data_IF_159221386304
#
_entry.id   IF_159221386304
#
_cell.length_a   1.000
_cell.length_b   1.000
_cell.length_c   1.000
_cell.angle_alpha   90.00
_cell.angle_beta   90.00
_cell.angle_gamma   90.00
#
_symmetry.space_group_name_H-M   'P 1'
#
loop_
_entity.id
_entity.type
_entity.pdbx_description
1 polymer ?
#
# COMPACT_ATOMS: atom_id res chain seq x y z
N UNK A 1 -4.64 -6.81 -25.41
CA UNK A 1 -4.43 -8.21 -25.57
C UNK A 1 -4.24 -8.12 -23.61
N UNK A 2 -4.07 -9.81 -23.24
CA UNK A 2 -4.49 -9.56 -21.89
C UNK A 2 -3.23 -9.52 -21.05
N UNK A 3 -2.87 -8.88 -20.17
CA UNK A 3 -1.49 -8.55 -19.67
C UNK A 3 -2.05 -9.64 -18.36
N UNK A 4 -0.67 -10.72 -17.72
CA UNK A 4 -1.25 -12.14 -16.86
C UNK A 4 -1.76 -11.10 -15.58
N UNK A 5 -1.10 -10.31 -14.87
CA UNK A 5 -1.09 -10.23 -13.43
C UNK A 5 0.36 -11.06 -12.73
N UNK A 6 1.10 -10.61 -12.14
CA UNK A 6 2.38 -11.47 -11.55
C UNK A 6 3.05 -10.82 -10.54
N UNK A 7 2.99 -11.32 -9.49
CA UNK A 7 3.30 -11.71 -8.27
C UNK A 7 3.21 -10.85 -6.98
N UNK A 8 3.20 -11.97 -6.13
CA UNK A 8 3.21 -11.08 -4.11
C UNK A 8 4.24 -11.05 -3.39
N UNK A 9 3.82 -9.91 -2.90
CA UNK A 9 5.21 -9.84 -1.59
C UNK A 9 4.59 -10.32 -0.53
N UNK A 10 5.46 -11.04 0.31
CA UNK A 10 5.21 -10.92 1.80
C UNK A 10 6.47 -10.93 2.39
N UNK A 11 5.63 -10.15 3.41
CA UNK A 11 7.28 -9.59 4.49
C UNK A 11 7.04 -11.19 5.79
N UNK A 12 7.74 -11.95 5.72
CA UNK A 12 8.53 -13.37 6.33
C UNK A 12 9.64 -13.04 7.31
N UNK A 13 8.95 -13.47 8.45
CA UNK A 13 9.63 -13.82 9.88
C UNK A 13 9.84 -14.54 10.47
N UNK A 14 11.28 -15.46 9.83
CA UNK A 14 11.79 -16.55 10.32
C UNK A 14 11.89 -16.44 12.20
N UNK A 15 11.27 -17.10 12.75
CA UNK A 15 11.58 -17.48 14.29
C UNK A 15 12.30 -18.42 14.20
N UNK A 16 13.18 -17.90 14.72
CA UNK A 16 14.48 -19.70 15.31
C UNK A 16 14.47 -19.84 15.95
N UNK A 17 13.45 -21.07 16.39
CA UNK A 17 12.97 -22.22 17.08
C UNK A 17 12.23 -23.01 16.77
N UNK A 18 12.65 -23.94 16.51
CA UNK A 18 12.09 -25.48 16.31
C UNK A 18 11.03 -25.46 17.84
N UNK A 19 9.87 -25.73 17.16
CA UNK A 19 8.85 -25.96 18.89
C UNK A 19 8.75 -27.61 19.04
N UNK A 20 8.77 -27.89 20.35
CA UNK A 20 8.72 -29.02 20.47
C UNK A 20 7.17 -29.73 20.93
N UNK A 21 6.76 -30.54 20.02
CA UNK A 21 5.50 -31.05 20.23
C UNK A 21 4.70 -30.63 20.90
N UNK A 22 3.47 -30.00 20.46
CA UNK A 22 2.30 -29.60 20.86
C UNK A 22 1.59 -29.96 18.79
N UNK A 23 0.24 -30.42 19.60
CA UNK A 23 -0.29 -31.27 18.71
C UNK A 23 -1.17 -30.03 17.80
N UNK A 24 -1.14 -30.62 16.07
CA UNK A 24 -1.72 -29.89 15.37
C UNK A 24 -3.32 -28.88 15.81
N UNK A 25 -2.74 -27.51 15.33
CA UNK A 25 -3.71 -26.81 15.13
C UNK A 25 -3.11 -25.48 13.92
N UNK A 26 -3.05 -25.52 12.94
CA UNK A 26 -2.07 -24.99 11.83
C UNK A 26 -3.19 -23.22 11.73
N UNK A 27 -3.06 -22.55 12.35
CA UNK A 27 -2.76 -21.47 12.54
C UNK A 27 -2.37 -20.01 11.59
N UNK A 28 -2.24 -20.85 10.35
CA UNK A 28 -1.71 -20.61 8.89
C UNK A 28 -2.69 -21.52 8.05
N UNK A 29 -3.91 -21.58 7.55
CA UNK A 29 -4.66 -21.40 7.00
C UNK A 29 -5.01 -20.52 6.37
N UNK A 30 -4.06 -20.00 5.55
CA UNK A 30 -4.06 -18.81 4.56
C UNK A 30 -5.07 -19.28 3.53
N UNK A 31 -6.35 -18.48 3.12
CA UNK A 31 -7.72 -18.59 2.73
C UNK A 31 -7.26 -18.58 1.09
N UNK A 32 -6.20 -18.82 0.35
CA UNK A 32 -5.44 -18.86 -0.82
C UNK A 32 -5.91 -19.63 -1.38
N UNK A 33 -7.49 -19.64 -1.97
CA UNK A 33 -8.17 -20.67 -2.87
C UNK A 33 -7.16 -20.36 -4.22
N UNK A 34 -6.53 -21.41 -5.02
CA UNK A 34 -5.94 -21.08 -6.37
C UNK A 34 -7.04 -21.02 -7.21
N UNK A 35 -8.23 -21.12 -7.15
CA UNK A 35 -9.46 -20.59 -7.86
C UNK A 35 -9.63 -18.94 -8.46
N UNK A 36 -9.19 -18.52 -7.29
CA UNK A 36 -9.34 -16.66 -7.29
C UNK A 36 -8.27 -16.03 -8.27
N UNK A 37 -7.13 -17.16 -8.77
CA UNK A 37 -6.10 -17.17 -9.84
C UNK A 37 -6.15 -18.06 -11.03
N UNK A 38 -6.68 -18.98 -10.75
CA UNK A 38 -7.37 -19.93 -12.33
C UNK A 38 -8.45 -19.03 -12.83
N UNK A 39 -7.86 -18.41 -13.94
CA UNK A 39 -8.77 -17.97 -15.03
C UNK A 39 -9.68 -19.11 -15.44
N UNK A 40 -10.81 -19.81 -15.37
CA UNK A 40 -11.22 -20.71 -15.69
C UNK A 40 -11.76 -20.64 -17.80
N UNK A 41 -10.51 -20.20 -18.24
CA UNK A 41 -10.54 -20.27 -19.72
C UNK A 41 -8.54 -20.06 -20.45
N UNK A 42 -7.85 -19.90 -19.72
CA UNK A 42 -6.66 -20.16 -20.43
C UNK A 42 -6.34 -21.19 -21.07
N UNK A 43 -5.81 -20.90 -21.99
CA UNK A 43 -5.04 -22.34 -22.47
C UNK A 43 -4.25 -23.20 -22.28
N UNK A 44 -4.14 -24.31 -21.19
CA UNK A 44 -3.20 -25.07 -21.46
C UNK A 44 -1.78 -24.84 -21.62
N UNK A 45 -0.68 -23.91 -21.20
CA UNK A 45 0.11 -23.18 -21.26
C UNK A 45 0.73 -22.01 -21.18
N UNK A 46 0.20 -21.40 -20.84
CA UNK A 46 0.03 -19.91 -21.07
C UNK A 46 0.48 -18.79 -19.26
N UNK A 47 0.02 -19.72 -18.40
CA UNK A 47 0.29 -19.30 -16.73
C UNK A 47 1.37 -19.70 -16.31
N UNK A 48 2.06 -17.85 -16.61
CA UNK A 48 3.12 -18.43 -15.07
C UNK A 48 2.31 -18.31 -13.68
N UNK A 49 3.42 -19.16 -12.71
CA UNK A 49 2.82 -19.35 -11.59
C UNK A 49 3.22 -17.70 -11.42
N UNK A 50 2.28 -16.79 -10.10
CA UNK A 50 2.70 -15.76 -9.54
C UNK A 50 3.85 -15.63 -8.87
N UNK A 51 4.65 -15.36 -9.06
CA UNK A 51 5.85 -14.55 -7.73
C UNK A 51 6.04 -14.28 -6.86
N UNK A 52 6.23 -15.22 -5.92
CA UNK A 52 6.28 -14.40 -4.36
C UNK A 52 7.81 -13.91 -4.51
N UNK A 53 8.13 -12.76 -3.62
CA UNK A 53 9.48 -12.26 -3.24
C UNK A 53 8.94 -11.69 -1.74
N UNK A 54 10.23 -12.60 -1.06
CA UNK A 54 10.13 -11.96 -0.08
C UNK A 54 11.55 -10.57 0.47
N UNK A 55 11.18 -9.74 1.01
CA UNK A 55 12.15 -8.50 1.19
C UNK A 55 12.62 -8.45 3.16
N UNK A 56 13.48 -7.94 3.17
CA UNK A 56 13.73 -8.01 4.78
C UNK A 56 13.69 -6.51 5.23
N UNK A 57 12.26 -6.85 6.18
CA UNK A 57 11.84 -6.00 6.59
C UNK A 57 12.86 -4.84 7.53
N UNK A 58 13.75 -5.29 7.80
CA UNK A 58 14.72 -4.36 8.60
C UNK A 58 15.77 -3.25 7.20
N UNK A 59 16.11 -3.72 6.30
CA UNK A 59 16.63 -3.21 5.33
C UNK A 59 15.75 -2.14 4.21
N UNK A 60 14.10 -2.43 4.31
CA UNK A 60 13.19 -1.50 4.01
C UNK A 60 13.48 -0.25 5.26
N UNK A 61 13.27 -0.79 6.18
CA UNK A 61 12.79 0.41 7.23
C UNK A 61 14.60 1.40 7.30
N UNK A 62 15.56 1.10 7.13
CA UNK A 62 16.87 1.59 7.38
C UNK A 62 16.73 2.62 6.14
N UNK A 63 16.45 2.62 5.17
CA UNK A 63 15.87 2.97 3.82
C UNK A 63 14.64 4.34 4.02
N UNK A 64 13.58 3.79 4.33
CA UNK A 64 12.74 4.49 4.98
C UNK A 64 12.25 5.47 5.81
N UNK A 65 13.10 5.42 6.72
CA UNK A 65 13.33 6.26 8.43
C UNK A 65 13.79 7.34 8.17
N UNK A 66 14.73 8.15 6.97
CA UNK A 66 15.40 9.05 6.60
C UNK A 66 14.37 10.27 6.24
N UNK A 67 13.12 9.44 5.37
CA UNK A 67 11.86 10.01 4.92
C UNK A 67 11.11 10.43 5.25
N UNK A 68 10.58 9.51 6.58
CA UNK A 68 9.49 9.37 7.58
C UNK A 68 10.01 9.95 8.72
N UNK A 69 11.04 10.30 9.33
CA UNK A 69 11.32 10.48 10.60
C UNK A 69 10.53 11.56 11.22
N UNK A 70 10.32 12.46 10.13
CA UNK A 70 9.84 13.84 10.09
C UNK A 70 8.16 13.72 10.31
N UNK A 71 7.74 12.66 9.81
CA UNK A 71 6.11 12.30 9.62
C UNK A 71 5.96 11.48 10.86
N UNK A 72 6.82 10.77 11.25
CA UNK A 72 6.88 9.29 13.08
C UNK A 72 6.29 10.63 13.80
N UNK A 73 6.67 12.12 14.02
CA UNK A 73 6.37 13.03 15.49
C UNK A 73 4.90 13.78 15.15
N UNK A 74 4.24 13.00 14.29
CA UNK A 74 2.71 13.79 13.57
C UNK A 74 1.64 12.61 14.09
N UNK A 75 2.16 11.12 13.08
CA UNK A 75 1.74 10.18 13.33
C UNK A 75 1.17 8.75 13.62
N UNK A 76 2.66 8.89 14.75
CA UNK A 76 3.17 7.51 15.21
C UNK A 76 2.44 7.82 17.24
N UNK A 77 1.95 6.58 17.76
CA UNK A 77 2.00 7.00 19.41
C UNK A 77 2.75 7.24 20.28
N UNK A 78 4.17 7.31 19.49
CA UNK A 78 5.17 7.83 20.34
C UNK A 78 6.32 6.51 20.34
N UNK A 79 7.38 6.92 21.06
CA UNK A 79 8.61 5.94 21.30
C UNK A 79 8.25 4.74 21.82
N UNK A 80 8.51 3.27 20.72
CA UNK A 80 8.63 2.17 21.48
C UNK A 80 7.08 1.79 21.29
N UNK A 81 5.75 2.39 20.99
CA UNK A 81 4.98 1.69 20.46
C UNK A 81 4.90 0.73 19.06
N UNK A 82 3.98 0.11 19.08
CA UNK A 82 3.90 -1.00 17.87
C UNK A 82 3.60 0.23 16.49
N UNK A 83 3.14 1.46 16.48
CA UNK A 83 3.25 2.25 15.25
C UNK A 83 4.41 3.37 15.25
N UNK A 84 5.19 2.84 16.15
CA UNK A 84 6.62 3.50 16.21
C UNK A 84 7.79 3.23 15.17
N UNK A 85 7.41 2.27 14.43
CA UNK A 85 8.36 1.62 13.82
C UNK A 85 7.95 2.13 12.35
N UNK A 86 9.20 2.45 11.11
CA UNK A 86 9.11 2.91 9.92
C UNK A 86 8.20 2.71 9.30
N UNK A 87 8.15 1.07 9.03
CA UNK A 87 7.34 0.15 7.99
C UNK A 87 5.84 0.31 8.05
N UNK A 88 5.20 1.16 8.97
CA UNK A 88 4.18 1.86 9.33
C UNK A 88 3.77 2.92 7.50
N UNK A 89 4.96 3.27 7.27
CA UNK A 89 4.98 4.24 6.26
C UNK A 89 5.62 3.87 4.91
N UNK A 90 5.60 2.51 4.42
CA UNK A 90 6.16 1.80 3.55
C UNK A 90 5.41 2.54 1.94
N UNK A 91 4.57 2.63 2.12
CA UNK A 91 3.31 3.32 1.07
C UNK A 91 3.95 4.36 0.49
N UNK A 92 4.45 5.36 1.38
CA UNK A 92 4.90 6.56 1.68
C UNK A 92 5.63 6.71 0.22
N UNK A 93 6.81 5.87 0.69
CA UNK A 93 7.94 5.94 0.13
C UNK A 93 8.54 4.62 -0.83
N UNK A 94 7.81 3.73 -1.47
CA UNK A 94 7.86 2.38 -1.93
C UNK A 94 8.44 3.02 -3.41
N UNK A 95 7.91 3.91 -3.95
CA UNK A 95 8.47 4.58 -5.45
C UNK A 95 9.96 5.28 -5.47
N UNK A 96 10.69 5.09 -3.87
CA UNK A 96 11.99 5.73 -4.00
C UNK A 96 13.10 4.58 -3.32
N UNK A 97 12.26 3.45 -2.83
CA UNK A 97 13.48 2.43 -1.64
C UNK A 97 12.99 1.20 -2.23
N UNK A 98 11.84 0.80 -3.09
CA UNK A 98 11.67 -0.56 -4.07
C UNK A 98 12.86 -1.07 -4.68
N UNK A 99 13.54 -2.50 -4.66
CA UNK A 99 14.17 -2.15 -5.12
C UNK A 99 13.86 -2.90 -6.41
N UNK A 100 14.44 -1.95 -7.64
CA UNK A 100 14.69 -2.19 -8.91
C UNK A 100 15.07 -3.67 -9.42
N UNK A 101 14.03 -4.20 -10.32
CA UNK A 101 14.26 -5.63 -10.45
C UNK A 101 15.84 -5.63 -11.24
N UNK A 102 16.83 -6.65 -10.91
CA UNK A 102 18.09 -6.74 -11.42
C UNK A 102 17.33 -8.15 -12.24
N UNK A 103 17.88 -7.61 -13.49
CA UNK A 103 17.93 -9.18 -14.57
C UNK A 103 19.01 -10.26 -14.05
N UNK A 104 18.61 -11.47 -14.70
CA UNK A 104 18.71 -12.51 -14.01
C UNK A 104 20.10 -12.28 -14.07
N UNK A 105 20.76 -11.97 -12.76
CA UNK A 105 22.22 -11.79 -12.04
C UNK A 105 22.73 -13.49 -12.20
N UNK A 106 24.34 -12.70 -12.94
CA UNK A 106 24.98 -14.06 -12.43
C UNK A 106 25.78 -14.26 -11.13
N UNK A 107 25.85 -15.47 -10.68
CA UNK A 107 26.02 -15.91 -9.09
C UNK A 107 28.07 -15.14 -9.04
N UNK A 108 27.62 -14.60 -7.69
CA UNK A 108 28.93 -13.97 -7.13
C UNK A 108 29.37 -15.33 -6.13
N UNK A 109 30.42 -15.81 -5.83
CA UNK A 109 31.31 -16.67 -5.55
C UNK A 109 31.72 -16.33 -3.81
N UNK A 110 31.45 -14.74 -3.47
CA UNK A 110 31.73 -14.75 -2.05
C UNK A 110 30.99 -14.41 -1.10
N UNK A 111 30.74 -15.20 0.01
CA UNK A 111 29.89 -15.16 1.07
C UNK A 111 30.29 -14.58 2.41
N UNK A 112 29.85 -13.40 2.56
CA UNK A 112 30.23 -13.12 4.33
C UNK A 112 28.72 -11.98 3.89
N UNK A 113 28.43 -11.75 5.25
CA UNK A 113 28.81 -12.01 6.75
C UNK A 113 27.26 -11.30 7.53
N UNK A 114 26.78 -12.36 8.45
CA UNK A 114 25.75 -12.51 9.10
C UNK A 114 26.32 -11.45 10.52
N UNK A 115 24.96 -10.56 10.55
CA UNK A 115 25.06 -9.99 12.20
C UNK A 115 23.83 -10.09 13.10
N UNK A 116 24.06 -9.71 14.18
CA UNK A 116 22.98 -10.01 15.49
C UNK A 116 21.46 -9.83 15.39
N UNK A 117 20.70 -10.99 14.91
CA UNK A 117 19.18 -10.67 15.19
C UNK A 117 18.67 -9.65 16.19
N UNK A 118 18.02 -8.88 15.72
CA UNK A 118 17.14 -7.99 17.32
C UNK A 118 15.93 -8.45 16.92
N UNK A 119 14.84 -9.06 17.67
CA UNK A 119 12.94 -9.35 17.87
C UNK A 119 12.59 -8.01 17.73
N UNK A 120 11.53 -7.50 16.66
CA UNK A 120 10.82 -6.98 16.67
C UNK A 120 9.51 -7.66 15.61
N UNK A 121 8.34 -7.33 16.62
CA UNK A 121 7.23 -8.23 15.30
C UNK A 121 6.28 -7.38 14.35
N UNK A 122 5.93 -8.02 13.69
CA UNK A 122 4.96 -7.96 12.75
C UNK A 122 5.18 -6.84 11.92
N UNK A 123 5.21 -6.85 10.87
CA UNK A 123 4.32 -6.56 9.37
C UNK A 123 4.10 -7.18 8.27
N UNK A 124 2.58 -7.46 8.15
CA UNK A 124 2.04 -8.43 6.38
C UNK A 124 1.28 -7.89 5.80
N UNK A 125 1.65 -7.42 4.74
CA UNK A 125 1.03 -7.37 4.02
C UNK A 125 0.89 -7.82 2.79
N UNK A 126 -0.21 -8.45 1.84
CA UNK A 126 0.12 -8.84 0.29
C UNK A 126 0.11 -7.96 -0.91
N UNK A 127 1.80 -7.82 -1.87
CA UNK A 127 1.40 -6.76 -2.30
C UNK A 127 1.58 -7.39 -3.57
N UNK A 128 0.70 -7.11 -4.30
CA UNK A 128 0.25 -7.56 -5.83
C UNK A 128 0.81 -6.56 -6.96
N UNK A 129 1.43 -7.54 -8.01
CA UNK A 129 1.82 -6.24 -9.41
C UNK A 129 1.64 -6.76 -10.70
N UNK A 130 1.33 -5.86 -11.48
CA UNK A 130 1.32 -5.89 -12.76
C UNK A 130 2.70 -7.04 -13.63
N UNK A 131 2.58 -7.68 -14.79
CA UNK A 131 3.70 -8.35 -15.43
C UNK A 131 4.39 -7.34 -16.58
N UNK A 132 5.50 -7.78 -16.28
CA UNK A 132 6.69 -6.67 -17.35
C UNK A 132 6.27 -7.58 -19.15
N UNK A 133 6.22 -6.62 -20.12
CA UNK A 133 6.46 -6.70 -21.71
C UNK A 133 7.59 -6.67 -21.28
N UNK A 134 8.69 -7.67 -21.79
CA UNK A 134 9.81 -7.64 -22.17
C UNK A 134 9.48 -7.50 -23.98
N UNK A 135 10.11 -6.48 -24.47
CA UNK A 135 9.91 -5.42 -25.41
C UNK A 135 11.15 -5.71 -26.22
N UNK A 136 11.40 -6.73 -27.35
CA UNK A 136 11.97 -6.73 -28.18
C UNK A 136 11.92 -6.01 -29.60
N UNK A 137 13.10 -4.60 -29.24
CA UNK A 137 12.62 -3.62 -30.46
C UNK A 137 13.99 -4.36 -31.34
N UNK A 138 13.55 -5.02 -32.79
CA UNK A 138 14.89 -5.27 -33.22
C UNK A 138 14.85 -4.31 -34.36
N UNK A 139 16.49 -3.43 -34.37
CA UNK A 139 16.92 -2.48 -34.89
C UNK A 139 17.54 -3.23 -35.97
N UNK A 140 16.84 -2.59 -37.28
CA UNK A 140 17.22 -2.63 -38.98
C UNK A 140 18.82 -2.44 -38.75
N UNK A 141 20.12 -2.64 -38.65
CA UNK A 141 21.52 -2.35 -39.08
C UNK A 141 21.01 -2.39 -40.68
N UNK A 142 21.92 -1.33 -41.16
CA UNK A 142 22.40 -0.81 -41.86
C UNK A 142 23.49 -0.33 -41.77
N UNK A 143 24.81 -0.49 -42.25
CA UNK A 143 26.26 -0.57 -42.33
C UNK A 143 26.52 0.77 -42.14
N UNK A 144 27.12 1.85 -41.39
CA UNK A 144 27.29 2.97 -41.61
C UNK A 144 29.21 3.57 -41.51
N UNK A 145 29.77 2.46 -40.43
CA UNK A 145 31.13 3.10 -40.34
C UNK A 145 31.60 3.94 -39.24
N UNK A 146 33.04 4.10 -38.40
CA UNK A 146 34.13 4.67 -37.40
C UNK A 146 33.43 5.16 -36.14
N UNK A 147 34.37 4.93 -35.20
CA UNK A 147 34.77 5.19 -34.02
C UNK A 147 34.25 5.10 -33.10
N UNK A 148 35.31 4.35 -32.10
CA UNK A 148 35.00 3.49 -30.66
C UNK A 148 34.14 4.48 -30.09
N UNK A 149 32.94 4.62 -29.95
CA UNK A 149 31.63 5.09 -28.78
C UNK A 149 30.55 4.12 -28.49
N UNK A 150 30.10 3.78 -27.34
CA UNK A 150 29.15 3.62 -26.79
C UNK A 150 28.60 1.87 -27.37
N UNK A 151 29.40 1.29 -26.22
CA UNK A 151 29.08 -0.03 -25.98
C UNK A 151 28.09 0.54 -24.28
N UNK A 152 27.10 1.32 -24.71
CA UNK A 152 26.77 1.55 -23.10
C UNK A 152 25.46 0.18 -23.18
N UNK A 153 25.62 -0.66 -22.83
CA UNK A 153 24.55 -1.80 -22.34
C UNK A 153 23.44 -0.86 -21.63
N UNK A 154 22.09 -0.95 -21.67
CA UNK A 154 21.47 -0.13 -21.15
C UNK A 154 20.79 -1.35 -20.69
N UNK A 155 21.28 -1.70 -19.43
CA UNK A 155 20.50 -2.19 -18.65
C UNK A 155 19.48 -1.96 -18.30
N UNK A 156 17.58 -1.81 -18.90
CA UNK A 156 16.66 -1.76 -18.43
C UNK A 156 16.35 -2.40 -16.73
N UNK A 157 16.78 -1.55 -15.81
CA UNK A 157 16.70 -2.08 -14.14
C UNK A 157 14.86 -1.78 -14.56
N UNK A 158 13.91 -3.24 -14.70
CA UNK A 158 12.77 -2.99 -14.70
C UNK A 158 12.08 -2.46 -13.18
N UNK A 159 11.42 -1.29 -13.70
CA UNK A 159 11.18 -0.52 -12.26
C UNK A 159 9.21 -0.78 -12.18
N UNK A 160 9.17 -1.36 -11.34
CA UNK A 160 7.42 -1.94 -11.01
C UNK A 160 6.70 -0.41 -11.08
N UNK A 161 5.62 -0.48 -11.79
CA UNK A 161 5.34 0.86 -12.38
C UNK A 161 3.77 1.08 -11.09
N UNK A 162 3.15 0.39 -10.97
CA UNK A 162 2.08 0.21 -10.21
C UNK A 162 1.82 -1.26 -9.25
N UNK A 163 1.34 -1.13 -8.38
CA UNK A 163 1.70 -1.83 -7.28
C UNK A 163 0.00 -1.61 -6.38
N UNK A 164 -0.02 -2.88 -5.76
CA UNK A 164 -1.24 -2.83 -4.93
C UNK A 164 -0.66 -3.43 -3.58
N UNK A 165 -0.76 -2.44 -2.32
CA UNK A 165 -0.42 -2.84 -0.99
C UNK A 165 -1.97 -3.15 -0.41
N UNK A 166 -2.24 -4.43 0.32
CA UNK A 166 -3.67 -4.82 0.73
C UNK A 166 -2.95 -5.46 2.08
N UNK A 167 -3.93 -5.55 3.14
CA UNK A 167 -3.57 -5.91 4.46
C UNK A 167 -4.34 -7.54 4.12
N UNK A 168 -3.78 -7.97 5.70
CA UNK A 168 -4.11 -9.66 5.74
C UNK A 168 -5.73 -9.94 6.07
N UNK A 169 -6.32 -9.35 7.00
CA UNK A 169 -7.24 -9.42 7.44
C UNK A 169 -8.54 -9.06 6.57
N UNK A 170 -8.15 -9.45 5.10
CA UNK A 170 -9.11 -9.09 4.03
C UNK A 170 -9.93 -10.65 3.88
N UNK A 171 -10.57 -10.58 3.34
CA UNK A 171 -11.51 -11.42 2.29
C UNK A 171 -12.13 -11.01 1.40
N UNK A 172 -11.72 -11.62 0.08
CA UNK A 172 -11.68 -11.20 -1.22
C UNK A 172 -12.92 -11.87 -1.84
N UNK A 173 -13.97 -11.42 -2.50
CA UNK A 173 -15.17 -11.64 -2.58
C UNK A 173 -14.89 -11.56 -4.42
N UNK A 174 -14.09 -10.86 -4.89
CA UNK A 174 -13.87 -10.91 -6.68
C UNK A 174 -12.94 -11.37 -6.71
N UNK A 175 -12.43 -11.40 -8.46
CA UNK A 175 -11.00 -11.59 -8.73
C UNK A 175 -10.23 -10.11 -8.69
N UNK A 176 -9.13 -10.60 -8.39
CA UNK A 176 -8.21 -9.28 -7.43
C UNK A 176 -7.49 -8.03 -8.93
N UNK A 177 -7.77 -8.74 -9.57
CA UNK A 177 -7.34 -8.50 -11.52
C UNK A 177 -8.16 -7.11 -11.89
N UNK A 178 -9.79 -7.33 -11.30
CA UNK A 178 -10.59 -6.38 -11.61
C UNK A 178 -10.13 -5.15 -11.03
N UNK A 179 -9.29 -5.25 -9.21
CA UNK A 179 -8.96 -3.90 -9.17
C UNK A 179 -7.75 -3.37 -10.01
N UNK A 180 -6.76 -3.77 -10.41
CA UNK A 180 -5.90 -3.49 -11.55
C UNK A 180 -6.63 -2.42 -12.54
N UNK A 181 -8.01 -2.55 -12.78
CA UNK A 181 -8.36 -1.90 -13.91
C UNK A 181 -9.02 -0.72 -13.35
N UNK A 182 -9.02 -0.63 -11.75
CA UNK A 182 -8.70 0.69 -11.40
C UNK A 182 -7.91 2.25 -11.70
N UNK A 183 -6.93 1.47 -11.88
CA UNK A 183 -5.54 2.27 -12.31
C UNK A 183 -5.99 2.97 -13.16
N UNK A 184 -6.65 2.56 -14.09
CA UNK A 184 -7.27 3.22 -15.62
C UNK A 184 -8.40 3.99 -15.72
N UNK A 185 -8.92 4.21 -14.16
CA UNK A 185 -9.67 5.51 -13.46
C UNK A 185 -9.15 6.59 -13.54
N UNK A 186 -7.70 6.39 -13.04
CA UNK A 186 -6.58 7.47 -12.38
C UNK A 186 -7.15 9.18 -13.17
N UNK A 187 -7.29 9.90 -12.43
CA UNK A 187 -7.57 11.25 -13.15
C UNK A 187 -5.99 11.80 -13.27
N UNK A 188 -5.85 12.81 -14.06
CA UNK A 188 -4.82 13.63 -14.33
C UNK A 188 -4.09 14.24 -13.57
N UNK A 189 -2.68 13.67 -12.66
CA UNK A 189 -2.29 14.28 -11.32
C UNK A 189 -2.71 13.37 -9.96
N UNK A 190 -3.59 12.18 -10.31
CA UNK A 190 -4.11 11.42 -9.20
C UNK A 190 -2.47 10.31 -8.87
N UNK A 191 -1.96 9.95 -8.22
CA UNK A 191 -0.75 8.75 -7.41
C UNK A 191 -1.40 7.46 -6.89
N UNK A 192 -2.54 7.77 -6.73
CA UNK A 192 -2.79 6.69 -5.60
C UNK A 192 -4.76 6.53 -5.30
N UNK A 193 -4.82 5.07 -5.56
CA UNK A 193 -5.92 4.78 -5.41
C UNK A 193 -6.47 4.21 -3.81
N UNK A 194 -7.20 5.20 -3.33
CA UNK A 194 -7.88 4.40 -1.86
C UNK A 194 -9.46 4.60 -1.33
N UNK A 195 -9.65 4.04 -0.88
CA UNK A 195 -11.10 4.31 -0.09
C UNK A 195 -11.28 5.27 1.11
N UNK A 196 -12.34 5.26 1.07
CA UNK A 196 -12.78 6.52 1.99
C UNK A 196 -12.92 5.86 3.54
N UNK A 197 -12.22 6.08 4.71
CA UNK A 197 -12.67 5.68 6.19
C UNK A 197 -14.33 5.73 6.38
N UNK A 198 -14.59 4.60 6.89
CA UNK A 198 -15.45 4.45 7.44
C UNK A 198 -16.22 4.36 8.58
N UNK A 199 -15.49 5.23 9.46
CA UNK A 199 -15.83 5.35 11.11
C UNK A 199 -15.24 6.78 10.68
N UNK A 200 -16.00 7.33 12.05
CA UNK A 200 -15.80 9.43 12.50
C UNK A 200 -14.45 9.21 13.10
N UNK A 201 -13.11 8.30 12.84
CA UNK A 201 -12.18 8.82 13.56
C UNK A 201 -11.55 9.98 13.08
N UNK A 202 -11.64 10.76 12.05
CA UNK A 202 -11.42 11.89 10.91
C UNK A 202 -12.24 13.03 11.34
N UNK A 203 -13.09 12.49 11.65
CA UNK A 203 -14.22 13.86 12.38
C UNK A 203 -13.39 13.90 14.15
N UNK A 204 -12.99 12.82 15.06
CA UNK A 204 -12.15 13.02 16.07
C UNK A 204 -11.03 13.61 16.02
N UNK A 205 -10.58 13.33 15.03
CA UNK A 205 -8.80 13.77 14.79
C UNK A 205 -8.96 14.76 14.60
N UNK A 206 -9.60 16.18 13.80
CA UNK A 206 -9.16 16.62 13.00
C UNK A 206 -10.51 18.29 14.06
N UNK A 207 -10.65 17.37 15.33
CA UNK A 207 -11.72 18.09 15.94
C UNK A 207 -11.54 19.67 16.00
N UNK A 208 -10.21 20.16 16.31
CA UNK A 208 -10.06 21.75 16.70
C UNK A 208 -10.07 22.52 15.12
N UNK A 209 -9.26 21.70 14.26
CA UNK A 209 -10.28 22.51 13.00
C UNK A 209 -10.90 22.52 12.61
N UNK A 210 -11.99 21.69 12.62
CA UNK A 210 -13.40 21.60 12.42
C UNK A 210 -13.99 22.62 13.55
N UNK A 211 -13.80 22.93 14.67
CA UNK A 211 -14.41 23.55 15.55
C UNK A 211 -14.19 25.50 15.05
N UNK A 212 -12.81 25.86 14.53
CA UNK A 212 -12.43 26.69 14.12
C UNK A 212 -12.74 27.22 12.47
N UNK A 213 -13.40 26.02 11.95
CA UNK A 213 -13.61 25.99 10.68
C UNK A 213 -15.04 25.31 10.67
N UNK A 214 -16.00 26.33 10.85
CA UNK A 214 -17.91 25.06 11.25
C UNK A 214 -18.29 24.93 9.69
N UNK A 215 -17.53 25.60 8.82
CA UNK A 215 -18.38 25.05 7.31
C UNK A 215 -17.35 24.11 6.59
N UNK A 216 -16.61 23.54 6.96
CA UNK A 216 -15.66 22.97 6.61
C UNK A 216 -15.79 21.37 6.14
N UNK A 217 -15.40 20.72 4.94
CA UNK A 217 -15.64 19.64 4.70
C UNK A 217 -15.08 18.46 5.60
N UNK A 218 -14.00 18.93 5.97
CA UNK A 218 -13.16 18.04 6.86
C UNK A 218 -13.20 17.17 7.38
N UNK A 219 -13.36 15.46 7.78
CA UNK A 219 -13.70 14.96 8.61
C UNK A 219 -15.24 14.62 8.69
N UNK A 220 -16.25 15.13 7.65
CA UNK A 220 -17.55 15.09 7.26
C UNK A 220 -16.98 14.07 6.46
N UNK A 221 -19.08 13.09 6.97
CA UNK A 221 -19.51 12.05 6.04
C UNK A 221 -19.94 12.06 4.59
N UNK A 222 -19.55 11.45 3.74
CA UNK A 222 -19.70 11.18 2.60
C UNK A 222 -21.54 11.35 2.33
N UNK A 223 -22.22 12.35 1.18
CA UNK A 223 -20.89 12.09 0.03
C UNK A 223 -20.40 13.40 -0.32
N UNK A 224 -20.56 14.28 0.24
CA UNK A 224 -20.16 16.45 0.10
C UNK A 224 -18.60 16.24 1.07
N UNK A 225 -18.51 15.36 2.37
CA UNK A 225 -17.55 15.72 3.01
C UNK A 225 -16.20 14.50 2.72
N UNK A 226 -15.09 15.27 3.32
CA UNK A 226 -13.51 14.27 3.34
C UNK A 226 -13.93 13.72 4.45
N UNK A 227 -13.78 11.76 5.01
CA UNK A 227 -14.24 11.57 5.90
C UNK A 227 -12.95 11.11 6.36
N UNK A 228 -11.68 11.48 5.47
CA UNK A 228 -9.99 10.61 5.87
C UNK A 228 -10.19 9.47 4.57
N UNK A 229 -9.20 8.55 4.69
CA UNK A 229 -9.52 7.58 4.10
C UNK A 229 -8.40 5.99 5.12
N UNK A 230 -8.87 4.88 4.19
CA UNK A 230 -8.33 3.94 4.64
C UNK A 230 -7.14 3.05 4.83
N UNK A 231 -6.02 2.45 4.89
CA UNK A 231 -5.12 2.21 4.46
C UNK A 231 -4.88 0.74 4.07
N UNK A 232 -6.54 -0.22 4.50
CA UNK A 232 -5.89 -1.90 4.45
C UNK A 232 -6.17 -2.03 2.25
N UNK A 233 -6.65 -1.52 1.48
CA UNK A 233 -6.51 -1.19 0.36
C UNK A 233 -6.42 -0.09 -0.24
N UNK A 234 -4.75 -0.43 -0.99
CA UNK A 234 -4.02 0.94 -1.27
C UNK A 234 -3.64 0.81 -3.13
N UNK A 235 -3.90 1.51 -3.92
CA UNK A 235 -3.38 1.18 -5.08
C UNK A 235 -2.70 2.40 -5.75
N UNK A 236 -1.09 2.16 -4.77
CA UNK A 236 0.20 2.93 -5.84
C UNK A 236 0.63 2.71 -6.86
N UNK A 237 0.19 4.16 -7.88
CA UNK A 237 0.91 4.09 -9.05
C UNK A 237 2.10 4.69 -8.90
N UNK A 238 3.26 4.12 -8.47
CA UNK A 238 4.76 4.47 -8.06
C UNK A 238 5.42 5.12 -9.01
N UNK A 239 4.70 4.95 -10.26
CA UNK A 239 5.50 5.65 -11.48
C UNK A 239 5.35 7.30 -11.14
N UNK A 240 3.89 7.25 -11.14
CA UNK A 240 3.25 8.49 -11.52
C UNK A 240 3.66 9.48 -9.65
N UNK A 241 4.05 8.77 -8.79
CA UNK A 241 4.59 9.30 -7.58
C UNK A 241 5.72 9.60 -7.61
N UNK A 242 6.47 8.97 -8.22
CA UNK A 242 7.83 9.41 -8.71
C UNK A 242 7.89 10.60 -9.59
N UNK A 243 7.40 10.70 -10.42
CA UNK A 243 6.80 11.94 -11.41
C UNK A 243 6.80 13.04 -10.78
N UNK A 244 5.39 12.65 -9.54
CA UNK A 244 4.74 14.14 -9.16
C UNK A 244 5.93 14.86 -7.99
N UNK A 245 5.65 16.37 -8.82
CA UNK A 245 6.60 17.34 -7.90
C UNK A 245 5.98 18.32 -6.52
N UNK A 246 4.40 17.93 -6.40
CA UNK A 246 3.68 18.28 -5.84
C UNK A 246 4.26 17.13 -4.38
N UNK A 247 3.53 15.64 -5.12
CA UNK A 247 3.94 14.67 -4.04
C UNK A 247 5.30 14.58 -3.45
N UNK A 248 6.52 14.87 -4.19
CA UNK A 248 7.62 14.65 -3.94
C UNK A 248 7.86 16.21 -2.82
N UNK A 249 7.61 17.27 -2.77
CA UNK A 249 7.42 18.00 -1.91
C UNK A 249 6.41 18.31 -0.79
N UNK A 250 5.50 17.50 -0.95
CA UNK A 250 4.71 16.90 0.14
C UNK A 250 5.57 15.81 1.46
N UNK A 251 6.52 15.48 0.74
CA UNK A 251 7.19 14.61 1.48
C UNK A 251 8.43 15.70 2.34
N UNK A 252 8.57 16.46 2.40
CA UNK A 252 9.51 17.29 3.18
C UNK A 252 8.95 17.49 4.06
N UNK A 253 10.26 17.81 5.32
CA UNK A 253 9.97 17.56 6.78
C UNK A 253 9.30 19.03 7.10
N UNK A 254 9.09 20.10 6.65
CA UNK A 254 8.77 21.52 6.41
C UNK A 254 7.34 21.58 5.79
N UNK A 255 7.13 20.91 5.25
CA UNK A 255 5.40 20.61 4.61
C UNK A 255 4.68 20.04 4.98
N UNK A 256 5.60 18.50 5.90
CA UNK A 256 4.26 18.10 6.89
C UNK A 256 4.36 18.60 8.34
N UNK A 257 5.44 19.24 8.61
CA UNK A 257 5.32 20.21 10.13
C UNK A 257 4.24 21.13 9.29
N UNK A 258 3.86 21.81 8.37
CA UNK A 258 3.08 23.39 8.18
C UNK A 258 2.05 22.74 7.90
N UNK A 259 1.23 21.69 7.00
CA UNK A 259 0.25 20.85 7.45
C UNK A 259 -0.54 20.63 8.66
N UNK A 260 0.28 19.92 9.41
CA UNK A 260 -0.24 19.18 10.74
C UNK A 260 -0.51 20.12 11.83
N UNK A 261 0.50 21.03 11.59
CA UNK A 261 0.19 22.15 12.42
C UNK A 261 -0.90 23.04 11.97
N UNK A 262 -1.41 23.05 9.96
CA UNK A 262 -2.40 23.65 9.86
C UNK A 262 -3.71 23.41 10.39
N UNK A 263 -3.75 22.00 10.41
CA UNK A 263 -5.35 21.06 10.53
C UNK A 263 -4.85 20.67 11.91
N UNK A 264 -4.50 20.94 13.16
CA UNK A 264 -3.74 20.96 14.53
C UNK A 264 -3.77 19.34 14.59
N UNK A 265 -3.02 18.33 13.28
CA UNK A 265 -3.44 16.82 13.33
C UNK A 265 -2.05 16.22 14.11
N UNK A 266 -3.09 15.15 15.04
CA UNK A 266 -2.03 14.19 15.55
C UNK A 266 -2.72 12.86 15.64
N UNK A 267 -1.54 12.02 15.34
CA UNK A 267 -2.43 10.77 14.89
C UNK A 267 -1.70 9.75 15.29
N UNK A 268 -1.89 8.05 15.04
CA UNK A 268 -1.31 6.99 15.38
C UNK A 268 -1.41 5.69 14.22
N UNK A 269 -1.54 6.24 13.00
CA UNK A 269 -2.44 5.22 11.79
C UNK A 269 -1.21 5.03 10.89
N UNK A 270 0.35 5.78 10.95
CA UNK A 270 1.41 5.65 9.50
C UNK A 270 0.79 6.25 8.54
N UNK A 271 0.88 5.84 7.54
CA UNK A 271 0.57 6.20 6.20
C UNK A 271 -0.77 6.69 6.15
N UNK A 272 -2.12 5.93 7.05
CA UNK A 272 -3.29 6.21 6.72
C UNK A 272 -3.93 7.89 6.90
N UNK A 273 -3.19 8.29 8.68
CA UNK A 273 -2.79 9.69 9.00
C UNK A 273 -2.30 10.44 8.14
N UNK A 274 -0.78 10.45 7.22
CA UNK A 274 0.08 10.64 6.26
C UNK A 274 -1.29 11.50 5.01
N UNK A 275 -1.86 9.85 4.47
CA UNK A 275 -2.60 9.79 3.39
C UNK A 275 -3.53 11.11 3.37
N UNK A 276 -4.76 10.75 4.90
CA UNK A 276 -5.63 11.27 5.00
C UNK A 276 -5.35 13.03 5.34
N UNK A 277 -4.44 13.25 5.90
CA UNK A 277 -3.89 14.67 6.09
C UNK A 277 -3.45 15.23 4.81
N UNK A 278 -2.86 14.76 3.99
CA UNK A 278 -2.86 15.50 2.61
C UNK A 278 -3.68 15.73 1.21
N UNK A 279 -4.42 14.48 1.90
CA UNK A 279 -5.76 14.24 1.01
C UNK A 279 -6.71 15.26 1.65
N UNK A 280 -7.01 16.21 2.38
CA UNK A 280 -7.49 17.19 2.94
C UNK A 280 -7.01 18.46 2.02
N UNK A 281 -6.04 18.53 2.10
CA UNK A 281 -5.37 19.63 1.07
C UNK A 281 -5.09 19.74 -0.40
N UNK A 282 -5.07 18.49 -0.66
CA UNK A 282 -4.80 17.96 -2.35
C UNK A 282 -5.36 16.66 -2.52
N UNK A 283 -7.03 16.97 -2.21
CA UNK A 283 -7.61 15.70 -3.15
C UNK A 283 -7.27 15.24 -4.23
N UNK A 284 -6.94 15.85 -5.86
CA UNK A 284 -6.81 15.92 -6.77
C UNK A 284 -5.32 14.43 -6.98
N UNK A 285 -4.84 14.26 -5.75
CA UNK A 285 -3.94 13.19 -5.76
C UNK A 285 -4.42 11.63 -5.73
N UNK A 286 -5.40 11.79 -5.28
CA UNK A 286 -6.12 10.58 -4.89
C UNK A 286 -7.51 9.67 -5.91
N UNK A 287 -7.59 9.06 -6.31
CA UNK A 287 -8.27 8.68 -6.83
C UNK A 287 -9.30 7.74 -5.54
N UNK A 288 -10.44 8.01 -5.13
CA UNK A 288 -11.48 7.51 -4.62
C UNK A 288 -12.32 6.20 -4.71
N UNK A 289 -11.53 5.37 -4.43
CA UNK A 289 -12.27 3.83 -4.33
C UNK A 289 -13.68 3.77 -3.83
N UNK A 290 -14.40 3.12 -4.68
CA UNK A 290 -15.64 2.91 -4.30
C UNK A 290 -15.59 1.94 -2.88
N UNK A 291 -16.63 1.85 -2.01
CA UNK A 291 -16.15 1.61 -0.47
C UNK A 291 -16.42 0.11 -0.78
N UNK A 292 -17.49 -0.69 -1.27
CA UNK A 292 -17.46 -1.94 -2.05
C UNK A 292 -16.02 -2.71 -2.30
N UNK A 293 -14.71 -2.29 -2.46
CA UNK A 293 -13.58 -1.99 -2.71
C UNK A 293 -12.60 -2.10 -1.31
N UNK A 294 -13.26 -1.77 -0.85
CA UNK A 294 -12.75 -1.92 1.10
C UNK A 294 -13.48 -1.94 2.39
N UNK A 295 -14.35 -3.01 1.89
CA UNK A 295 -15.66 -2.75 3.39
C UNK A 295 -15.44 -3.59 4.81
N UNK A 296 -14.76 -2.23 5.02
CA UNK A 296 -14.34 -2.27 6.63
C UNK A 296 -15.16 -2.30 7.34
N UNK A 297 -15.18 -3.15 8.65
CA UNK A 297 -15.99 -3.63 9.63
C UNK A 297 -16.08 -3.34 10.78
N UNK A 298 -15.12 -2.51 11.08
CA UNK A 298 -14.59 -1.71 12.71
C UNK A 298 -15.76 -0.94 12.71
N UNK A 299 -16.57 -1.47 14.02
CA UNK A 299 -17.66 -0.19 14.86
C UNK A 299 -17.21 0.75 16.12
N UNK A 300 -16.23 0.40 16.41
CA UNK A 300 -14.94 0.70 17.67
C UNK A 300 -15.97 2.09 17.87
N UNK A 301 -15.38 3.15 16.99
CA UNK A 301 -15.78 4.34 16.96
C UNK A 301 -17.22 4.88 17.70
N UNK A 302 -18.06 3.59 16.63
CA UNK A 302 -19.89 4.18 17.52
C UNK A 302 -20.10 4.22 18.70
N UNK A 303 -19.49 3.45 19.46
CA UNK A 303 -19.27 3.05 20.66
C UNK A 303 -18.12 3.97 21.71
N UNK A 304 -17.77 4.66 21.03
CA UNK A 304 -16.97 5.53 21.88
C UNK A 304 -17.20 6.97 21.63
N UNK A 305 -18.45 7.67 21.35
CA UNK A 305 -18.96 8.93 21.23
C UNK A 305 -19.88 9.20 19.91
N UNK A 306 -19.78 8.89 18.93
CA UNK A 306 -20.52 9.21 18.02
C UNK A 306 -21.31 8.36 17.08
N UNK A 307 -22.02 7.81 18.24
CA UNK A 307 -23.66 6.74 17.67
C UNK A 307 -24.43 7.74 17.36
N UNK A 308 -24.80 8.92 16.86
CA UNK A 308 -25.61 9.72 16.14
C UNK A 308 -25.03 10.01 14.69
N UNK A 309 -23.95 9.80 14.38
CA UNK A 309 -23.41 10.24 13.57
C UNK A 309 -22.77 8.74 12.79
N UNK A 310 -22.63 7.79 13.14
CA UNK A 310 -21.77 6.26 13.24
C UNK A 310 -22.40 6.08 11.61
N UNK A 311 -23.62 5.89 11.29
CA UNK A 311 -23.81 5.49 9.99
C UNK A 311 -23.86 6.11 9.08
N UNK A 312 -23.89 7.53 9.06
CA UNK A 312 -23.84 8.97 7.84
C UNK A 312 -21.89 8.24 7.54
N UNK A 313 -21.28 7.08 7.91
CA UNK A 313 -19.93 7.22 7.59
C UNK A 313 -20.09 5.81 7.16
N UNK A 314 -20.27 4.97 7.93
CA UNK A 314 -20.39 3.52 8.02
C UNK A 314 -21.15 2.63 6.79
N UNK A 315 -22.42 3.49 6.02
CA UNK A 315 -22.95 2.81 4.95
C UNK A 315 -22.26 2.61 3.70
N UNK A 316 -22.26 1.37 3.57
CA UNK A 316 -21.70 0.92 1.67
C UNK A 316 -22.25 0.04 1.86
N UNK A 317 -23.14 1.14 0.46
CA UNK A 317 -24.25 -0.43 -0.47
C UNK A 317 -23.68 -0.74 -1.86
N UNK A 318 -24.00 -1.92 -2.43
CA UNK A 318 -23.51 -2.23 -3.74
C UNK A 318 -23.08 -3.58 -3.30
N UNK A 319 -22.12 -4.56 -3.70
CA UNK A 319 -22.05 -5.54 -4.22
C UNK A 319 -20.50 -5.96 -3.42
N UNK A 320 -20.33 -6.53 -2.62
CA UNK A 320 -18.96 -6.10 -2.23
C UNK A 320 -17.87 -7.01 -2.31
N UNK A 321 -16.60 -6.78 -2.70
CA UNK A 321 -15.35 -7.19 -3.40
C UNK A 321 -14.45 -7.58 -2.62
N UNK A 322 -14.18 -6.80 -1.63
CA UNK A 322 -13.58 -7.25 -0.64
C UNK A 322 -13.72 -6.75 1.12
N UNK A 323 -13.82 -7.33 1.60
CA UNK A 323 -14.21 -7.06 3.33
C UNK A 323 -13.30 -6.91 4.21
N UNK A 324 -13.01 -6.09 5.27
CA UNK A 324 -11.93 -5.79 5.85
C UNK A 324 -12.17 -6.17 7.42
N UNK A 325 -11.57 -6.60 8.46
CA UNK A 325 -11.69 -6.99 9.00
C UNK A 325 -11.11 -6.12 10.35
N UNK A 326 -11.00 -4.78 10.05
CA UNK A 326 -10.29 -3.90 10.87
C UNK A 326 -10.69 -4.13 12.09
N UNK A 327 -9.32 -3.85 12.90
CA UNK A 327 -9.67 -3.57 14.54
C UNK A 327 -10.00 -4.90 15.37
N UNK A 328 -9.83 -6.27 14.62
CA UNK A 328 -10.05 -7.28 14.49
C UNK A 328 -11.65 -7.96 14.56
N UNK A 329 -11.80 -7.44 13.64
CA UNK A 329 -13.20 -7.41 13.80
C UNK A 329 -13.47 -8.87 13.00
N UNK A 330 -14.44 -9.59 13.05
CA UNK A 330 -14.84 -11.18 12.70
C UNK A 330 -15.61 -11.13 11.60
N UNK A 331 -14.98 -11.34 10.42
CA UNK A 331 -15.35 -11.23 9.04
C UNK A 331 -16.66 -12.07 8.61
N UNK A 332 -17.42 -11.87 8.29
CA UNK A 332 -18.65 -12.54 7.79
C UNK A 332 -18.56 -13.87 7.06
N UNK A 333 -19.05 -14.86 7.25
CA UNK A 333 -18.58 -16.17 6.17
C UNK A 333 -19.62 -16.43 4.71
N UNK A 334 -21.01 -15.66 4.65
CA UNK A 334 -21.50 -15.79 3.59
C UNK A 334 -21.22 -14.70 2.26
#
# INVERSE_FOLDING_TARGET
MATPVSGLIGCDRQTGEEPPNLEHKNQTDFWWDRQLWTATGLPAGMGRLPQVVFHDVAVLTDKLFPIVEAMQKHFSAGSGTYYSDSIFFLSVAMHQIMPKEEGPGVEDPHGAHQSPVKSLSSVCGAVVREPVLDGLEEENDNLGSSSAAAFKSRHTYNKIPRIIQLDLDLKYKTNIRELFEEFDNFLPGAIIGIAREMQPVYRHTFWQFRQENPKTRVGGPPPEGLPGFNSGVMLLNLEAMHQSPLYSRLLEPAQVQQLADKYHFRGHLGDQDFFTMIGMEHPELFHVLDCTWNRQLCTWWRDHGYSDVFEDYFRCDGHVRIYHGNCNTPIPEV
#
